data_IF_158630715204
#
_entry.id   IF_158630715204
#
_cell.length_a   1.000
_cell.length_b   1.000
_cell.length_c   1.000
_cell.angle_alpha   90.00
_cell.angle_beta   90.00
_cell.angle_gamma   90.00
#
_symmetry.space_group_name_H-M   'P 1'
#
loop_
_entity.id
_entity.type
_entity.pdbx_description
1 polymer ?
#
# COMPACT_ATOMS: atom_id res chain seq x y z
N UNK A 1 -1.20 13.90 -14.36
CA UNK A 1 0.71 13.89 -13.87
C UNK A 1 0.77 12.95 -12.97
N UNK A 2 -0.22 12.29 -12.07
CA UNK A 2 0.46 11.02 -12.28
C UNK A 2 0.18 9.32 -12.35
N UNK A 3 -1.14 9.63 -13.35
CA UNK A 3 -1.92 8.59 -14.25
C UNK A 3 -0.85 7.92 -15.12
N UNK A 4 0.36 8.14 -15.36
CA UNK A 4 1.58 7.56 -16.34
C UNK A 4 2.94 7.09 -15.69
N UNK A 5 2.60 7.41 -13.62
CA UNK A 5 4.19 6.82 -13.17
C UNK A 5 4.07 5.35 -13.20
N UNK A 6 5.20 4.64 -13.43
CA UNK A 6 5.56 3.31 -13.51
C UNK A 6 5.06 3.06 -12.05
N UNK A 7 4.86 1.41 -11.61
CA UNK A 7 5.02 0.87 -10.88
C UNK A 7 6.14 0.32 -10.45
N UNK A 8 6.34 0.64 -8.92
CA UNK A 8 7.60 0.14 -8.42
C UNK A 8 7.56 -1.93 -8.69
N UNK A 9 8.47 -2.24 -9.21
CA UNK A 9 8.39 -3.66 -9.53
C UNK A 9 7.70 -4.87 -8.45
N UNK A 10 6.65 -5.37 -8.27
CA UNK A 10 6.85 -6.42 -7.31
C UNK A 10 5.47 -6.10 -6.56
N UNK A 11 5.23 -4.98 -7.12
CA UNK A 11 4.10 -3.99 -5.60
C UNK A 11 2.36 -4.65 -5.81
N UNK A 12 2.58 -4.60 -7.13
CA UNK A 12 0.81 -4.99 -6.96
C UNK A 12 0.89 -6.39 -6.25
N UNK A 13 1.53 -7.21 -7.04
CA UNK A 13 1.59 -8.95 -6.72
C UNK A 13 1.67 -9.27 -5.18
N UNK A 14 2.73 -8.26 -4.44
CA UNK A 14 3.09 -8.18 -3.20
C UNK A 14 1.82 -7.84 -2.54
N UNK A 15 0.85 -6.93 -2.65
CA UNK A 15 -0.19 -6.47 -2.26
C UNK A 15 -1.35 -7.14 -2.15
N UNK A 16 -1.53 -7.74 -3.26
CA UNK A 16 -2.14 -9.21 -3.14
C UNK A 16 -2.05 -10.25 -2.27
N UNK A 17 -0.99 -10.39 -2.01
CA UNK A 17 -0.19 -11.67 -1.04
C UNK A 17 -0.59 -11.13 0.01
N UNK A 18 -0.35 -10.20 0.79
CA UNK A 18 -0.32 -9.60 2.00
C UNK A 18 -1.99 -9.31 2.14
N UNK A 19 -2.57 -9.00 0.68
CA UNK A 19 -4.29 -8.62 1.18
C UNK A 19 -4.91 -10.12 1.35
N UNK A 20 -4.60 -11.21 0.65
CA UNK A 20 -4.92 -12.74 0.85
C UNK A 20 -4.26 -13.42 2.23
N UNK A 21 -3.42 -12.76 2.35
CA UNK A 21 -2.66 -13.04 4.01
C UNK A 21 -4.04 -12.66 4.98
N UNK A 22 -4.47 -12.23 4.49
CA UNK A 22 -5.64 -10.86 5.62
C UNK A 22 -5.28 -9.58 6.32
N UNK A 23 -3.99 -9.38 5.39
CA UNK A 23 -3.40 -7.76 5.56
C UNK A 23 -4.55 -6.48 5.16
N UNK A 24 -4.91 -5.79 5.61
CA UNK A 24 -5.82 -4.93 5.50
C UNK A 24 -5.18 -3.81 5.04
N UNK A 25 -4.72 -3.50 3.96
CA UNK A 25 -4.28 -2.21 2.79
C UNK A 25 -4.59 -1.18 2.57
N UNK A 26 -4.34 -0.11 3.40
CA UNK A 26 -4.71 1.23 3.18
C UNK A 26 -3.63 2.31 2.83
N UNK A 27 -3.84 3.08 1.65
CA UNK A 27 -3.12 3.93 1.02
C UNK A 27 -3.30 4.81 1.20
N UNK A 28 -2.23 5.72 1.72
CA UNK A 28 -1.97 7.30 2.39
C UNK A 28 -1.22 7.87 1.60
N UNK A 29 -1.62 9.08 1.06
CA UNK A 29 -1.40 9.71 0.44
C UNK A 29 -1.59 11.21 0.34
N UNK A 30 -0.18 12.36 0.27
CA UNK A 30 -0.52 13.44 0.19
C UNK A 30 -0.62 14.12 -0.92
N UNK A 31 -1.52 13.79 -1.60
CA UNK A 31 -1.93 14.23 -2.98
C UNK A 31 -2.90 15.80 -2.96
N UNK A 32 -3.21 16.35 -1.92
CA UNK A 32 -3.99 17.88 -1.93
C UNK A 32 -3.34 18.85 -2.02
N UNK A 33 -1.74 19.04 -2.46
CA UNK A 33 -0.97 19.89 -2.32
C UNK A 33 -0.98 21.02 -2.85
N UNK A 34 -2.18 21.67 -3.47
CA UNK A 34 -2.14 22.67 -4.87
C UNK A 34 -3.84 22.94 -4.83
N UNK A 35 -3.78 24.51 -4.26
CA UNK A 35 -5.22 24.88 -4.53
C UNK A 35 -5.74 24.16 -5.77
N UNK A 36 -6.99 24.38 -6.09
CA UNK A 36 -8.14 23.94 -7.06
C UNK A 36 -7.40 23.06 -8.22
N UNK A 37 -6.34 22.06 -7.73
CA UNK A 37 -5.88 20.82 -8.71
C UNK A 37 -6.30 19.70 -7.80
N UNK A 38 -7.09 19.73 -6.85
CA UNK A 38 -7.34 18.22 -6.23
C UNK A 38 -8.30 17.45 -6.58
N UNK A 39 -9.28 17.77 -7.45
CA UNK A 39 -9.91 16.98 -8.56
C UNK A 39 -9.31 16.75 -9.16
N UNK A 40 -7.93 17.11 -10.46
CA UNK A 40 -7.26 16.15 -11.10
C UNK A 40 -6.33 14.97 -10.45
N UNK A 41 -5.42 15.47 -9.05
CA UNK A 41 -4.94 14.41 -8.12
C UNK A 41 -5.71 13.74 -8.12
N UNK A 42 -6.72 13.80 -7.42
CA UNK A 42 -7.84 12.44 -6.81
C UNK A 42 -8.16 11.31 -8.02
N UNK A 43 -8.81 12.09 -9.24
CA UNK A 43 -8.88 11.12 -10.37
C UNK A 43 -7.91 10.67 -10.75
N UNK A 44 -6.67 11.16 -11.09
CA UNK A 44 -5.57 10.33 -11.57
C UNK A 44 -4.85 9.33 -11.18
N UNK A 45 -4.97 9.65 -9.46
CA UNK A 45 -4.38 8.89 -8.53
C UNK A 45 -5.29 7.25 -8.30
N UNK A 46 -6.62 7.67 -8.67
CA UNK A 46 -7.55 6.58 -8.58
C UNK A 46 -7.29 5.78 -9.93
N UNK A 47 -7.10 6.29 -11.05
CA UNK A 47 -6.90 5.87 -12.40
C UNK A 47 -6.09 5.03 -12.37
N UNK A 48 -4.82 5.44 -11.92
CA UNK A 48 -3.46 5.12 -11.92
C UNK A 48 -3.62 3.30 -10.99
N UNK A 49 -4.31 3.61 -9.88
CA UNK A 49 -4.70 2.26 -9.15
C UNK A 49 -5.27 1.43 -9.96
N UNK A 50 -6.43 1.92 -10.38
CA UNK A 50 -6.92 0.62 -11.24
C UNK A 50 -6.56 0.19 -12.49
N UNK A 51 -5.97 1.23 -13.26
CA UNK A 51 -4.73 0.21 -14.69
C UNK A 51 -3.82 -0.46 -13.87
N UNK A 52 -3.31 -0.11 -12.49
CA UNK A 52 -2.15 -1.27 -12.32
C UNK A 52 -2.74 -2.29 -11.26
N UNK A 53 -4.13 -2.45 -10.82
CA UNK A 53 -4.39 -3.41 -10.41
C UNK A 53 -3.88 -3.50 -9.18
N UNK A 54 -3.96 -2.30 -8.05
CA UNK A 54 -3.05 -2.30 -6.77
C UNK A 54 -4.69 -2.50 -5.98
N UNK A 55 -4.12 -3.48 -4.70
CA UNK A 55 -5.35 -3.50 -3.96
C UNK A 55 -5.50 -2.76 -2.88
N UNK A 56 -6.45 -1.89 -2.28
CA UNK A 56 -7.06 -1.35 -0.95
C UNK A 56 -8.11 -1.44 -0.63
N UNK A 57 -8.21 -1.21 0.17
CA UNK A 57 -9.63 -1.17 1.55
C UNK A 57 -9.73 0.22 1.20
N UNK A 58 -8.97 0.93 1.63
CA UNK A 58 -8.88 2.51 2.75
C UNK A 58 -8.07 3.12 1.62
N UNK A 59 -8.34 4.48 0.77
CA UNK A 59 -7.66 5.81 -0.04
C UNK A 59 -7.81 6.84 1.00
N UNK A 60 -6.85 7.23 1.58
CA UNK A 60 -6.64 8.47 2.40
C UNK A 60 -5.85 9.61 2.04
N UNK A 61 -6.45 10.49 1.66
CA UNK A 61 -5.78 12.05 0.82
C UNK A 61 -6.08 12.45 2.10
N UNK A 62 -4.76 12.79 2.83
CA UNK A 62 -4.79 13.88 3.75
C UNK A 62 -3.17 15.07 3.11
N UNK A 63 -3.51 16.15 4.00
CA UNK A 63 -2.92 17.44 4.14
C UNK A 63 -1.56 17.11 5.04
N UNK A 64 -2.05 16.80 5.96
CA UNK A 64 -0.99 16.63 7.05
C UNK A 64 -1.62 14.82 7.95
N UNK A 65 -0.38 14.22 8.08
CA UNK A 65 -0.87 13.19 8.22
C UNK A 65 -1.15 13.24 9.99
N UNK A 66 -2.17 13.16 10.45
CA UNK A 66 -2.46 12.87 11.32
C UNK A 66 -2.57 11.21 11.60
N UNK A 67 -2.10 10.65 12.92
CA UNK A 67 -1.94 9.07 13.42
C UNK A 67 -3.41 8.54 12.87
N UNK A 68 -2.89 7.73 11.60
CA UNK A 68 -3.69 6.63 10.94
C UNK A 68 -3.83 5.82 11.67
N UNK A 69 -4.60 5.11 12.71
CA UNK A 69 -4.52 4.14 12.87
C UNK A 69 -4.01 2.78 12.12
N UNK A 70 -3.01 2.44 12.09
CA UNK A 70 -2.14 1.04 11.12
C UNK A 70 -1.69 0.71 12.02
N UNK A 71 -1.50 -0.71 12.38
CA UNK A 71 -0.91 -1.68 13.07
C UNK A 71 1.18 -1.68 12.71
N UNK A 72 1.22 -1.10 11.13
CA UNK A 72 2.66 -0.98 10.54
C UNK A 72 2.29 0.57 9.53
N UNK A 73 3.35 0.45 9.33
CA UNK A 73 3.69 1.58 8.06
C UNK A 73 4.73 1.53 7.01
N UNK A 74 4.73 1.71 6.02
CA UNK A 74 5.81 1.20 4.77
C UNK A 74 5.80 3.11 4.35
N UNK A 75 7.39 3.43 4.46
CA UNK A 75 7.17 5.13 3.85
C UNK A 75 8.37 5.42 3.32
N UNK A 76 8.64 6.18 2.40
CA UNK A 76 9.73 6.47 1.55
C UNK A 76 10.72 8.10 2.56
N UNK A 77 9.92 8.46 2.93
CA UNK A 77 10.19 9.78 3.76
C UNK A 77 10.59 10.19 4.70
N UNK A 78 12.05 10.60 5.11
CA UNK A 78 12.60 10.27 6.38
C UNK A 78 11.60 11.03 7.52
N UNK A 79 10.97 12.01 7.21
CA UNK A 79 10.04 12.74 8.53
C UNK A 79 9.21 12.16 8.15
N UNK A 80 8.20 11.14 7.56
CA UNK A 80 6.99 10.59 8.07
C UNK A 80 7.66 9.66 8.79
N UNK A 81 8.49 8.93 8.61
CA UNK A 81 9.25 7.53 9.42
C UNK A 81 9.40 8.24 10.76
N UNK A 82 10.36 8.93 11.22
CA UNK A 82 10.87 9.67 11.86
C UNK A 82 9.61 9.97 13.02
N UNK A 83 8.48 10.91 12.02
CA UNK A 83 7.51 11.15 12.77
C UNK A 83 6.77 10.13 13.30
N UNK A 84 5.92 8.88 12.62
CA UNK A 84 5.50 7.72 12.91
C UNK A 84 6.38 6.83 14.28
N UNK A 85 7.53 6.95 13.89
CA UNK A 85 8.43 5.76 15.06
C UNK A 85 8.46 7.07 16.20
N UNK A 86 8.77 8.29 16.26
CA UNK A 86 8.46 8.71 17.54
C UNK A 86 7.32 8.60 18.37
N UNK A 87 5.90 8.52 17.83
CA UNK A 87 5.04 8.03 18.25
C UNK A 87 4.48 6.97 18.40
N UNK A 88 6.07 5.61 18.72
CA UNK A 88 5.98 4.21 18.79
C UNK A 88 5.29 3.34 17.96
N UNK A 89 4.70 4.08 16.46
CA UNK A 89 4.32 3.03 15.58
C UNK A 89 5.69 2.46 14.66
N UNK A 90 5.04 0.99 14.20
CA UNK A 90 6.14 0.49 13.50
C UNK A 90 5.83 0.92 12.49
N UNK A 91 7.11 1.48 11.59
CA UNK A 91 7.39 1.60 10.27
C UNK A 91 8.77 1.23 10.01
N UNK A 92 8.59 1.04 8.50
CA UNK A 92 9.64 0.31 7.70
C UNK A 92 10.07 1.49 6.35
N UNK A 93 11.16 1.53 6.66
CA UNK A 93 11.55 2.71 5.39
C UNK A 93 11.97 1.63 3.77
N UNK A 94 11.15 2.23 3.15
CA UNK A 94 11.14 1.80 1.63
C UNK A 94 12.25 2.76 1.05
N UNK A 95 13.57 1.85 0.81
CA UNK A 95 15.08 2.26 0.43
C UNK A 95 15.24 3.18 -0.41
N UNK A 96 15.05 4.40 -0.19
CA UNK A 96 15.57 5.37 -1.87
C UNK A 96 17.25 6.09 -1.44
N UNK A 97 17.78 6.40 -2.91
CA UNK A 97 18.80 7.00 -2.69
C UNK A 97 18.89 8.23 -1.67
N UNK A 98 18.08 9.16 -1.06
CA UNK A 98 17.67 10.21 -0.64
C UNK A 98 17.79 10.09 0.78
N UNK A 99 17.48 8.61 1.36
CA UNK A 99 17.20 8.50 2.51
C UNK A 99 17.96 7.15 3.17
N UNK A 100 19.05 7.37 2.34
CA UNK A 100 20.00 6.53 3.19
C UNK A 100 20.66 6.51 4.58
N UNK A 101 20.57 7.68 4.82
CA UNK A 101 21.48 7.84 6.56
C UNK A 101 20.16 7.97 7.56
N UNK A 102 18.47 7.62 7.20
CA UNK A 102 17.68 6.93 8.64
C UNK A 102 18.46 6.00 8.56
N UNK A 103 18.47 5.98 10.29
CA UNK A 103 18.16 4.20 10.44
C UNK A 103 17.36 3.46 11.02
N UNK A 104 17.40 2.22 11.24
CA UNK A 104 16.33 1.71 11.37
C UNK A 104 16.10 0.40 10.33
N UNK A 105 14.73 -0.23 10.81
CA UNK A 105 14.20 -1.21 9.95
C UNK A 105 13.68 -0.88 8.39
N UNK A 106 14.34 -1.33 7.46
CA UNK A 106 14.68 -1.42 6.02
C UNK A 106 14.08 -2.16 4.79
N UNK A 107 13.77 -1.64 3.70
CA UNK A 107 13.13 -3.26 2.73
C UNK A 107 13.70 -2.07 1.56
N UNK A 108 14.22 -2.80 0.40
CA UNK A 108 14.79 -2.84 -0.88
C UNK A 108 13.72 -2.74 -1.36
N UNK A 109 12.90 -3.41 -1.49
CA UNK A 109 12.15 -3.84 -2.41
C UNK A 109 10.61 -4.39 -2.07
N UNK A 110 9.67 -4.67 -2.55
CA UNK A 110 8.31 -5.02 -1.99
C UNK A 110 8.41 -6.11 -1.65
N UNK A 111 9.01 -7.06 -1.63
CA UNK A 111 9.10 -8.58 -1.72
C UNK A 111 10.14 -8.44 0.24
N UNK A 112 10.88 -7.48 0.25
CA UNK A 112 11.52 -7.39 1.92
C UNK A 112 10.25 -6.72 2.77
N UNK A 113 9.62 -6.23 2.00
CA UNK A 113 8.46 -5.18 2.89
C UNK A 113 7.15 -6.36 3.12
N UNK A 114 6.93 -7.26 2.55
CA UNK A 114 6.38 -8.66 2.74
C UNK A 114 6.73 -9.60 3.90
N UNK A 115 8.19 -9.74 3.89
CA UNK A 115 8.71 -10.53 4.92
C UNK A 115 8.95 -9.84 5.56
N UNK A 116 8.69 -8.77 5.86
CA UNK A 116 8.95 -7.84 7.24
C UNK A 116 7.22 -7.65 7.74
N UNK A 117 6.48 -7.45 7.31
CA UNK A 117 4.93 -7.08 6.94
C UNK A 117 4.56 -9.14 7.85
N UNK A 118 4.93 -10.14 7.46
CA UNK A 118 4.80 -10.85 8.14
C UNK A 118 5.43 -12.04 9.18
N UNK A 119 6.97 -11.44 9.55
CA UNK A 119 7.05 -11.24 11.04
C UNK A 119 7.09 -10.94 11.80
N UNK A 120 6.10 -9.44 11.47
CA UNK A 120 5.11 -8.60 12.59
C UNK A 120 3.75 -9.28 12.79
N UNK A 121 3.47 -9.69 11.87
CA UNK A 121 1.78 -10.86 11.92
C UNK A 121 2.42 -11.83 12.97
N UNK A 122 3.18 -12.26 12.72
CA UNK A 122 3.68 -13.97 13.18
C UNK A 122 3.88 -13.39 15.01
N UNK A 123 4.93 -12.17 15.57
CA UNK A 123 5.22 -11.79 16.34
C UNK A 123 4.40 -11.49 17.61
N UNK A 124 2.84 -10.83 16.53
CA UNK A 124 1.62 -10.49 17.15
C UNK A 124 0.87 -11.72 17.45
N UNK A 125 0.65 -13.12 16.96
CA UNK A 125 0.64 -13.87 17.02
C UNK A 125 -0.40 -13.95 15.84
N UNK A 126 -0.73 -12.87 15.16
CA UNK A 126 -1.79 -13.30 14.02
C UNK A 126 -1.52 -14.62 12.77
N UNK A 127 -2.63 -15.45 12.73
CA UNK A 127 -2.61 -16.54 12.11
C UNK A 127 -2.60 -15.89 10.73
N UNK A 128 -1.65 -16.60 10.04
CA UNK A 128 -1.01 -15.90 8.46
C UNK A 128 -2.61 -17.03 7.59
N UNK A 129 -3.71 -16.49 7.32
CA UNK A 129 -4.42 -17.68 6.50
C UNK A 129 -3.75 -18.07 5.20
N UNK A 130 -4.04 -19.02 5.13
CA UNK A 130 -3.41 -19.64 3.52
C UNK A 130 -4.58 -19.42 2.48
N UNK A 131 -4.39 -18.98 1.93
CA UNK A 131 -6.07 -19.07 0.78
C UNK A 131 -5.76 -20.61 -0.24
N UNK A 132 -6.93 -20.34 0.19
CA UNK A 132 -7.59 -21.20 -0.37
C UNK A 132 -7.99 -20.84 -2.34
N UNK A 133 -7.36 -21.50 -3.19
CA UNK A 133 -7.57 -20.48 -4.52
C UNK A 133 -8.77 -20.08 -4.45
N UNK A 134 -9.18 -19.26 -4.93
CA UNK A 134 -10.63 -18.80 -5.55
C UNK A 134 -10.83 -19.21 -7.03
N UNK A 135 -11.66 -19.96 -7.36
CA UNK A 135 -11.58 -21.12 -8.55
C UNK A 135 -12.98 -19.97 -8.97
N UNK A 136 -12.23 -18.56 -10.43
CA UNK A 136 -13.24 -17.63 -10.66
C UNK A 136 -13.57 -18.51 -11.96
N UNK A 137 -15.06 -19.54 -11.80
CA UNK A 137 -15.72 -20.25 -12.65
C UNK A 137 -16.73 -18.97 -13.91
N UNK A 138 -15.92 -18.43 -14.64
CA UNK A 138 -16.44 -17.73 -15.58
C UNK A 138 -16.88 -18.32 -16.87
N UNK A 139 -18.72 -19.11 -16.19
CA UNK A 139 -19.30 -20.06 -17.13
C UNK A 139 -20.53 -19.57 -16.79
N UNK A 140 -21.35 -18.60 -16.91
CA UNK A 140 -22.99 -18.58 -17.11
C UNK A 140 -23.32 -17.14 -17.28
N UNK A 141 -23.91 -16.83 -18.83
CA UNK A 141 -24.35 -15.76 -19.33
C UNK A 141 -24.66 -15.16 -20.63
N UNK A 142 -24.08 -16.44 -21.44
CA UNK A 142 -25.55 -16.55 -22.60
C UNK A 142 -26.76 -17.00 -22.86
N UNK A 143 -27.49 -16.03 -22.93
CA UNK A 143 -28.80 -16.30 -22.97
C UNK A 143 -29.64 -15.21 -24.18
N UNK A 144 -29.34 -16.31 -24.89
CA UNK A 144 -30.68 -15.94 -26.18
C UNK A 144 -31.64 -14.67 -26.35
N UNK A 145 -31.63 -13.76 -26.52
CA UNK A 145 -33.27 -13.18 -27.34
C UNK A 145 -33.26 -13.35 -28.93
N UNK A 146 -34.27 -13.61 -29.32
CA UNK A 146 -34.83 -14.08 -30.45
C UNK A 146 -35.22 -12.99 -31.59
#
# INVERSE_FOLDING_TARGET
MFRTMPVIPGAAETLWRLSDAGVWIRLITHRLYTNWGHAVAVADTVEWLDQHSIPYRDLCFLGDKPQVEAHAYVDDAPHNVEALRSSGAEAVIFSQPYNADVEGPRAAGWSEVEDWVLSLMASRGHVVQPTMPMVLNRSAGLRNES
#
